data_IF_183096778049
#
_entry.id   IF_183096778049
#
_cell.length_a   1.000
_cell.length_b   1.000
_cell.length_c   1.000
_cell.angle_alpha   90.00
_cell.angle_beta   90.00
_cell.angle_gamma   90.00
#
_symmetry.space_group_name_H-M   'P 1'
#
loop_
_entity.id
_entity.type
_entity.pdbx_description
1 polymer ?
#
# COMPACT_ATOMS: atom_id res chain seq x y z
N UNK A 1 -19.25 -29.05 -6.44
CA UNK A 1 -18.86 -28.02 -5.58
C UNK A 1 -19.92 -27.76 -4.69
N UNK A 2 -18.90 -28.35 -3.04
CA UNK A 2 -19.71 -28.02 -2.01
C UNK A 2 -19.59 -26.59 -1.42
N UNK A 3 -20.52 -26.86 -0.23
CA UNK A 3 -20.36 -25.30 0.81
C UNK A 3 -19.19 -25.55 1.82
N UNK A 4 -18.22 -24.43 2.17
CA UNK A 4 -17.09 -25.11 3.08
C UNK A 4 -15.82 -25.28 2.16
N UNK A 5 -15.89 -25.85 1.07
CA UNK A 5 -14.56 -26.53 -0.02
C UNK A 5 -13.38 -25.44 -0.01
N UNK A 6 -12.50 -25.88 0.10
CA UNK A 6 -11.21 -24.84 -0.12
C UNK A 6 -11.24 -25.82 -1.75
N UNK A 7 -11.26 -23.93 -2.34
CA UNK A 7 -10.45 -24.17 -3.59
C UNK A 7 -9.13 -23.33 -3.64
N UNK A 8 -8.42 -23.61 -4.49
CA UNK A 8 -7.39 -22.97 -5.69
C UNK A 8 -7.68 -22.39 -6.59
N UNK A 9 -7.83 -20.74 -6.94
CA UNK A 9 -8.31 -20.61 -7.67
C UNK A 9 -7.14 -19.54 -8.41
N UNK A 10 -7.29 -19.45 -10.01
CA UNK A 10 -6.02 -18.64 -11.12
C UNK A 10 -7.16 -17.72 -11.32
N UNK A 11 -7.08 -16.35 -11.07
CA UNK A 11 -7.93 -15.44 -12.08
C UNK A 11 -7.10 -15.07 -13.26
N UNK A 12 -7.32 -14.80 -14.22
CA UNK A 12 -6.49 -13.94 -15.72
C UNK A 12 -7.32 -12.80 -15.41
N UNK A 13 -6.45 -11.82 -15.46
CA UNK A 13 -6.84 -10.51 -15.44
C UNK A 13 -6.96 -9.59 -16.68
N UNK A 14 -7.73 -8.58 -16.89
CA UNK A 14 -7.55 -8.36 -18.17
C UNK A 14 -6.38 -7.35 -19.19
N UNK A 15 -5.68 -6.74 -18.09
CA UNK A 15 -4.19 -6.69 -18.18
C UNK A 15 -2.98 -7.50 -18.51
N UNK A 16 -3.44 -8.73 -18.80
CA UNK A 16 -2.37 -10.04 -18.75
C UNK A 16 -1.82 -10.71 -17.85
N UNK A 17 -2.06 -9.92 -16.90
CA UNK A 17 -1.34 -10.59 -15.59
C UNK A 17 -2.88 -11.99 -14.94
N UNK A 18 -2.21 -12.09 -14.22
CA UNK A 18 -2.48 -13.38 -13.17
C UNK A 18 -2.60 -13.46 -11.58
N UNK A 19 -3.29 -13.70 -11.03
CA UNK A 19 -3.78 -13.66 -9.64
C UNK A 19 -4.43 -15.00 -9.29
N UNK A 20 -3.55 -15.58 -8.50
CA UNK A 20 -3.61 -17.01 -7.56
C UNK A 20 -3.75 -17.23 -6.63
N UNK A 21 -4.54 -17.93 -5.67
CA UNK A 21 -4.92 -18.02 -4.57
C UNK A 21 -6.11 -19.39 -3.52
N UNK A 22 -5.97 -19.16 -2.43
CA UNK A 22 -6.99 -20.07 -1.91
C UNK A 22 -8.60 -19.13 -1.50
N UNK A 23 -9.34 -19.99 -2.07
CA UNK A 23 -10.98 -19.23 -1.65
C UNK A 23 -11.74 -20.38 -1.00
N UNK A 24 -12.54 -20.54 -0.16
CA UNK A 24 -13.76 -21.07 0.22
C UNK A 24 -14.74 -20.79 -0.15
N UNK A 25 -15.74 -22.28 -0.60
CA UNK A 25 -16.87 -21.97 -1.42
C UNK A 25 -18.09 -21.54 -0.42
N UNK A 26 -19.00 -20.08 -0.61
CA UNK A 26 -19.82 -19.87 0.41
C UNK A 26 -21.34 -20.07 0.13
N UNK A 27 -21.77 -20.24 -1.03
CA UNK A 27 -22.33 -20.82 -1.95
C UNK A 27 -21.98 -21.36 -3.30
N UNK A 28 -23.62 -22.13 -3.39
CA UNK A 28 -23.07 -22.82 -4.71
C UNK A 28 -24.65 -22.83 -5.57
N UNK A 29 -24.89 -22.48 -6.71
CA UNK A 29 -26.47 -22.88 -7.36
C UNK A 29 -26.19 -23.06 -8.52
N UNK A 30 -26.70 -24.19 -9.17
CA UNK A 30 -26.55 -24.66 -10.19
C UNK A 30 -27.20 -23.83 -11.28
N UNK A 31 -26.59 -23.48 -12.25
CA UNK A 31 -26.49 -22.36 -13.56
C UNK A 31 -26.43 -23.26 -15.00
N UNK A 32 -27.52 -22.97 -15.78
CA UNK A 32 -27.65 -23.41 -17.13
C UNK A 32 -26.54 -25.10 -16.96
N UNK A 33 -25.66 -25.24 -17.79
CA UNK A 33 -24.49 -26.81 -18.19
C UNK A 33 -23.75 -26.43 -17.13
N UNK A 34 -23.58 -25.58 -15.32
CA UNK A 34 -22.70 -25.55 -14.84
C UNK A 34 -22.95 -25.01 -13.31
N UNK A 35 -22.00 -24.81 -12.67
CA UNK A 35 -22.32 -24.19 -11.23
C UNK A 35 -22.00 -22.66 -11.23
N UNK A 36 -22.61 -21.90 -10.72
CA UNK A 36 -22.36 -20.66 -10.04
C UNK A 36 -22.14 -20.77 -8.36
N UNK A 37 -21.03 -20.26 -7.89
CA UNK A 37 -20.09 -20.22 -6.83
C UNK A 37 -19.97 -18.68 -6.06
N UNK A 38 -20.03 -18.85 -5.13
CA UNK A 38 -19.32 -17.41 -4.69
C UNK A 38 -18.61 -17.93 -3.36
N UNK A 39 -16.94 -17.56 -4.22
CA UNK A 39 -16.17 -17.71 -3.09
C UNK A 39 -15.62 -16.87 -2.29
N UNK A 40 -14.82 -17.13 -0.82
CA UNK A 40 -14.75 -15.87 -0.62
C UNK A 40 -13.02 -16.23 -0.14
N UNK A 41 -12.04 -15.19 -0.47
CA UNK A 41 -10.88 -15.23 -0.75
C UNK A 41 -10.27 -15.26 0.76
N UNK A 42 -9.54 -16.41 1.24
CA UNK A 42 -8.99 -17.01 2.19
C UNK A 42 -7.32 -16.05 1.95
N UNK A 43 -6.84 -16.74 0.90
CA UNK A 43 -5.32 -15.83 0.63
C UNK A 43 -5.08 -15.66 -0.66
N UNK A 44 -4.47 -14.79 -1.30
CA UNK A 44 -3.93 -14.64 -1.96
C UNK A 44 -2.60 -14.18 -2.63
N UNK A 45 -1.82 -13.62 -1.10
CA UNK A 45 -0.73 -13.74 -1.13
C UNK A 45 -0.58 -11.65 -1.37
N UNK A 46 0.49 -11.35 -0.78
CA UNK A 46 0.37 -9.34 -0.26
C UNK A 46 0.66 -8.93 -2.32
N UNK A 47 1.53 -9.71 -3.31
CA UNK A 47 1.63 -8.93 -4.50
C UNK A 47 0.11 -8.85 -5.54
N UNK A 48 -0.60 -10.50 -5.47
CA UNK A 48 -1.76 -10.44 -5.68
C UNK A 48 -2.60 -9.71 -5.18
N UNK A 49 -2.81 -9.65 -3.96
CA UNK A 49 -3.75 -8.70 -3.10
C UNK A 49 -4.06 -6.98 -3.89
N UNK A 50 -1.97 -6.70 -4.09
CA UNK A 50 -2.08 -5.38 -4.48
C UNK A 50 -2.38 -5.11 -5.86
N UNK A 51 -2.39 -6.17 -6.33
CA UNK A 51 -2.92 -6.66 -8.22
C UNK A 51 -4.46 -6.36 -8.42
N UNK A 52 -4.95 -7.38 -7.51
CA UNK A 52 -6.61 -7.47 -7.20
C UNK A 52 -7.28 -5.86 -7.31
N UNK A 53 -6.55 -5.12 -5.71
CA UNK A 53 -7.21 -4.02 -5.18
C UNK A 53 -7.09 -2.72 -6.77
N UNK A 54 -5.65 -2.81 -7.47
CA UNK A 54 -5.10 -1.59 -8.40
C UNK A 54 -6.38 -1.86 -9.34
N UNK A 55 -6.89 -3.36 -10.24
CA UNK A 55 -8.14 -3.72 -11.12
C UNK A 55 -9.53 -3.15 -10.65
N UNK A 56 -9.89 -3.97 -9.09
CA UNK A 56 -10.95 -3.51 -8.56
C UNK A 56 -11.76 -1.90 -8.45
N UNK A 57 -10.73 -1.21 -7.73
CA UNK A 57 -10.54 0.05 -7.36
C UNK A 57 -9.43 1.34 -8.12
N UNK A 58 -10.13 1.18 -9.74
CA UNK A 58 -9.19 2.00 -10.39
C UNK A 58 -8.91 3.58 -9.87
N UNK A 59 -9.85 4.15 -8.91
CA UNK A 59 -10.11 5.37 -8.78
C UNK A 59 -9.57 5.98 -7.56
N UNK A 60 -10.01 5.05 -6.53
CA UNK A 60 -10.08 5.48 -5.29
C UNK A 60 -8.68 4.83 -4.25
N UNK A 61 -7.82 3.94 -4.29
CA UNK A 61 -7.12 2.84 -3.84
C UNK A 61 -5.54 2.84 -4.40
N UNK A 62 -5.02 3.99 -4.96
CA UNK A 62 -4.11 4.29 -4.84
C UNK A 62 -3.65 5.01 -3.83
N UNK A 63 -2.92 4.06 -2.44
CA UNK A 63 -2.56 4.96 -2.05
C UNK A 63 -1.36 5.10 -2.76
N UNK A 64 -0.76 6.19 -2.73
CA UNK A 64 -0.15 7.28 -3.68
C UNK A 64 1.37 6.95 -2.97
N UNK A 65 1.89 5.88 -3.03
CA UNK A 65 3.10 5.92 -3.13
C UNK A 65 4.06 6.30 -3.63
N UNK A 66 3.29 6.86 -4.90
CA UNK A 66 4.39 7.77 -5.29
C UNK A 66 4.10 9.48 -4.54
N UNK A 67 2.91 9.75 -4.42
CA UNK A 67 3.15 10.99 -3.28
C UNK A 67 3.57 10.68 -1.69
N UNK A 68 3.78 9.44 -1.64
CA UNK A 68 4.53 8.91 -0.26
C UNK A 68 5.98 8.68 0.34
N UNK A 69 6.35 8.20 -1.38
CA UNK A 69 8.04 8.27 -1.91
C UNK A 69 8.16 9.90 -1.91
N UNK A 70 7.55 10.60 -2.62
CA UNK A 70 8.01 11.78 -3.14
C UNK A 70 7.87 12.91 -2.07
N UNK A 71 6.73 12.71 -0.61
CA UNK A 71 7.26 13.50 0.08
C UNK A 71 7.93 13.14 0.96
N UNK A 72 8.58 11.94 1.17
CA UNK A 72 9.10 11.65 2.23
C UNK A 72 11.03 12.05 1.26
N UNK A 73 11.09 11.74 -0.02
CA UNK A 73 12.31 12.57 -0.73
C UNK A 73 12.42 14.26 -0.80
N UNK A 74 11.26 14.59 -0.61
CA UNK A 74 11.41 16.24 -0.19
C UNK A 74 11.58 16.08 1.17
N UNK A 75 11.09 15.77 2.15
CA UNK A 75 11.39 15.18 3.64
C UNK A 75 13.21 15.31 3.66
N UNK A 76 13.13 14.25 3.39
CA UNK A 76 14.74 13.85 2.96
C UNK A 76 15.97 15.39 2.50
N UNK A 77 15.19 15.83 1.32
CA UNK A 77 16.09 17.14 0.71
C UNK A 77 16.05 18.06 1.95
N UNK A 78 14.84 18.20 2.35
CA UNK A 78 14.85 19.60 3.91
C UNK A 78 15.82 19.49 4.20
N UNK A 79 16.11 18.48 4.93
CA UNK A 79 16.86 17.92 6.37
C UNK A 79 18.64 17.69 6.13
N UNK A 80 18.41 17.61 4.15
CA UNK A 80 19.58 17.26 3.98
C UNK A 80 20.59 18.93 3.74
N UNK A 81 18.78 19.87 3.36
CA UNK A 81 20.14 21.19 2.95
C UNK A 81 19.81 21.92 4.56
N UNK A 82 19.30 21.39 5.24
CA UNK A 82 19.40 22.00 6.34
C UNK A 82 20.66 21.61 7.00
N UNK A 83 21.18 20.81 6.99
CA UNK A 83 22.73 20.02 7.28
C UNK A 83 23.61 20.84 7.13
N UNK A 84 23.46 21.06 5.78
CA UNK A 84 24.32 21.84 4.44
C UNK A 84 24.42 22.62 5.03
N UNK A 85 23.44 23.57 5.23
CA UNK A 85 23.17 25.49 5.48
C UNK A 85 23.66 25.50 7.35
N UNK A 86 23.62 24.65 8.08
CA UNK A 86 23.99 24.33 9.33
C UNK A 86 25.35 24.12 9.15
N UNK A 87 26.36 23.27 8.02
CA UNK A 87 27.91 23.01 8.28
C UNK A 87 28.36 24.20 7.51
N UNK A 88 27.62 24.91 6.26
CA UNK A 88 28.53 26.48 6.12
C UNK A 88 28.33 27.69 6.82
N UNK A 89 27.36 27.75 7.38
CA UNK A 89 27.32 28.89 8.65
C UNK A 89 28.06 28.53 9.65
N UNK A 90 28.66 27.13 9.99
CA UNK A 90 29.22 26.47 11.31
C UNK A 90 28.85 26.53 12.14
N UNK A 91 27.68 25.77 12.06
CA UNK A 91 26.35 26.24 13.38
C UNK A 91 25.98 24.63 13.82
N UNK A 92 26.30 24.20 14.87
CA UNK A 92 25.62 22.90 15.63
C UNK A 92 24.33 22.82 15.39
N UNK A 93 23.69 22.12 14.57
CA UNK A 93 22.29 21.95 14.49
C UNK A 93 21.84 21.18 15.93
N UNK A 94 22.55 20.55 16.80
CA UNK A 94 22.77 20.12 18.05
C UNK A 94 22.50 21.56 19.25
N UNK A 95 22.83 22.67 19.00
CA UNK A 95 22.40 23.65 19.72
C UNK A 95 21.31 24.98 19.10
N UNK A 96 20.90 24.80 18.33
CA UNK A 96 19.79 24.85 18.00
C UNK A 96 18.53 25.62 18.64
N UNK A 97 18.32 24.06 19.71
CA UNK A 97 17.66 24.73 20.81
C UNK A 97 18.10 25.78 22.13
N UNK A 98 19.06 25.75 22.11
CA UNK A 98 20.05 27.07 23.21
C UNK A 98 19.67 27.81 22.79
N UNK A 99 19.50 28.24 21.27
CA UNK A 99 19.78 29.33 20.36
C UNK A 99 18.58 30.55 20.53
N UNK A 100 17.39 28.99 20.71
CA UNK A 100 15.91 29.44 20.33
C UNK A 100 15.56 30.06 21.89
N UNK A 101 16.48 29.70 23.23
CA UNK A 101 15.89 29.77 24.72
C UNK A 101 15.90 30.66 24.77
N UNK A 102 16.51 32.30 24.54
CA UNK A 102 15.89 33.28 25.26
C UNK A 102 14.79 34.23 24.65
N UNK A 103 13.75 33.56 23.93
CA UNK A 103 12.44 34.33 23.89
C UNK A 103 11.50 33.37 24.85
N UNK A 104 11.68 33.06 25.80
CA UNK A 104 10.62 32.35 27.06
C UNK A 104 11.44 33.05 28.23
N UNK A 105 10.18 33.34 28.81
CA UNK A 105 10.22 34.21 30.05
C UNK A 105 11.33 35.34 30.74
N UNK A 106 10.14 36.62 30.81
CA UNK A 106 10.58 37.68 31.44
C UNK A 106 10.40 37.13 33.31
#
# INVERSE_FOLDING_TARGET
>A
MQCGQFLRFQLQLPDGGSVSGVGVIRWAAPHHLGFRTGVEIRDIGWLGSWRLRRFLEPGDSAIDWFNVCDTALWAAAIVVGLVAVSSWLGINLLDLPKLLSPLDVR
#
